data_IF_602581848549
#
_entry.id   IF_602581848549
#
_cell.length_a   1.000
_cell.length_b   1.000
_cell.length_c   1.000
_cell.angle_alpha   90.00
_cell.angle_beta   90.00
_cell.angle_gamma   90.00
#
_symmetry.space_group_name_H-M   'P 1'
#
loop_
_entity.id
_entity.type
_entity.pdbx_description
1 polymer ?
#
# COMPACT_ATOMS: atom_id res chain seq x y z
N UNK A 1 -15.87 -40.10 38.25
CA UNK A 1 -14.46 -39.79 37.32
C UNK A 1 -14.09 -39.72 36.12
N UNK A 2 -14.67 -40.49 35.58
CA UNK A 2 -14.61 -40.81 33.72
C UNK A 2 -15.81 -40.18 32.67
N UNK A 3 -17.10 -39.55 33.72
CA UNK A 3 -17.52 -38.38 32.91
C UNK A 3 -17.19 -37.32 33.09
N UNK A 4 -16.27 -36.71 34.18
CA UNK A 4 -15.98 -35.46 34.02
C UNK A 4 -14.63 -35.13 33.19
N UNK A 5 -13.62 -36.39 33.56
CA UNK A 5 -12.67 -36.54 32.08
C UNK A 5 -13.11 -35.82 30.83
N UNK A 6 -14.23 -36.76 30.48
CA UNK A 6 -15.23 -36.05 29.07
C UNK A 6 -15.72 -34.80 28.79
N UNK A 7 -15.61 -34.34 30.00
CA UNK A 7 -16.89 -33.15 30.10
C UNK A 7 -15.58 -31.88 30.10
N UNK A 8 -13.99 -31.66 30.49
CA UNK A 8 -13.14 -31.17 30.22
C UNK A 8 -12.30 -31.65 29.13
N UNK A 9 -11.92 -32.52 28.67
CA UNK A 9 -11.52 -32.73 27.23
C UNK A 9 -12.52 -31.91 26.53
N UNK A 10 -14.20 -32.18 26.13
CA UNK A 10 -14.58 -31.41 25.54
C UNK A 10 -14.38 -29.85 25.44
N UNK A 11 -14.62 -29.49 26.81
CA UNK A 11 -14.29 -27.76 26.99
C UNK A 11 -12.74 -27.36 26.56
N UNK A 12 -12.03 -28.23 27.03
CA UNK A 12 -10.63 -27.78 26.29
C UNK A 12 -10.42 -27.81 24.63
N UNK A 13 -11.13 -28.99 24.05
CA UNK A 13 -11.30 -29.06 22.54
C UNK A 13 -12.15 -27.56 21.87
N UNK A 14 -13.29 -26.92 22.50
CA UNK A 14 -14.27 -26.12 22.04
C UNK A 14 -12.69 -24.62 22.25
N UNK A 15 -12.39 -24.47 23.09
CA UNK A 15 -11.21 -23.48 23.53
C UNK A 15 -10.34 -23.66 23.12
N UNK A 16 -9.81 -24.75 22.64
CA UNK A 16 -8.51 -24.37 21.39
C UNK A 16 -8.84 -24.15 19.86
N UNK A 17 -10.30 -24.87 19.64
CA UNK A 17 -10.85 -24.33 18.35
C UNK A 17 -11.13 -22.72 18.29
N UNK A 18 -11.80 -22.14 18.88
CA UNK A 18 -12.13 -20.84 19.67
C UNK A 18 -10.61 -20.02 19.65
N UNK A 19 -9.44 -20.48 20.28
CA UNK A 19 -8.24 -19.91 19.82
C UNK A 19 -7.69 -19.70 18.55
N UNK A 20 -7.61 -21.18 18.09
CA UNK A 20 -7.06 -21.18 16.78
C UNK A 20 -7.51 -20.11 15.82
N UNK A 21 -9.39 -20.31 15.76
CA UNK A 21 -10.05 -19.39 14.52
C UNK A 21 -9.76 -18.00 14.95
N UNK A 22 -8.92 -17.47 16.52
CA UNK A 22 -9.03 -16.17 16.23
C UNK A 22 -7.61 -15.60 15.92
N UNK A 23 -6.46 -16.59 16.27
CA UNK A 23 -5.06 -15.98 15.17
C UNK A 23 -5.36 -16.28 13.69
N UNK A 24 -6.02 -17.38 13.20
CA UNK A 24 -6.04 -17.27 11.73
C UNK A 24 -7.09 -15.72 11.46
N UNK A 25 -8.01 -15.57 11.76
CA UNK A 25 -8.37 -14.41 11.40
C UNK A 25 -7.99 -12.83 11.63
N UNK A 26 -7.01 -12.76 13.00
CA UNK A 26 -6.15 -11.44 13.02
C UNK A 26 -5.10 -11.44 11.88
N UNK A 27 -4.38 -12.95 11.84
CA UNK A 27 -3.47 -13.06 9.99
C UNK A 27 -4.11 -12.12 9.37
N UNK A 28 -5.29 -13.21 8.71
CA UNK A 28 -5.97 -12.62 7.66
C UNK A 28 -6.61 -11.15 7.95
N UNK A 29 -7.21 -10.21 8.40
CA UNK A 29 -7.12 -9.22 8.56
C UNK A 29 -6.40 -8.48 7.89
N UNK A 30 -4.91 -8.86 8.91
CA UNK A 30 -3.48 -8.19 9.06
C UNK A 30 -2.78 -8.23 7.51
N UNK A 31 -2.94 -8.97 7.13
CA UNK A 31 -2.41 -9.86 5.58
C UNK A 31 -3.27 -9.01 4.51
N UNK A 32 -5.27 -8.51 4.37
CA UNK A 32 -5.67 -7.94 3.37
C UNK A 32 -5.04 -6.75 3.34
N UNK A 33 -5.09 -5.96 4.88
CA UNK A 33 -4.83 -4.32 5.11
C UNK A 33 -3.65 -4.30 4.48
N UNK A 34 -2.81 -5.17 4.68
CA UNK A 34 -1.24 -4.50 4.16
C UNK A 34 -1.63 -4.85 2.32
N UNK A 35 -2.25 -5.87 2.08
CA UNK A 35 -2.23 -6.06 0.36
C UNK A 35 -3.01 -5.07 -0.08
N UNK A 36 -3.86 -4.29 0.31
CA UNK A 36 -4.72 -2.84 0.27
C UNK A 36 -4.16 -1.83 -0.15
N UNK A 37 -3.05 -1.78 1.20
CA UNK A 37 -1.96 -0.65 1.41
C UNK A 37 -1.34 -0.57 0.46
N UNK A 38 -0.18 -1.97 -0.03
CA UNK A 38 0.48 -2.05 -0.82
C UNK A 38 0.42 -1.97 -2.53
N UNK A 39 -0.98 -2.00 -2.77
CA UNK A 39 -1.64 -2.12 -4.05
C UNK A 39 -1.97 -0.29 -4.37
N UNK A 40 -2.44 0.17 -3.40
CA UNK A 40 -2.40 1.48 -3.21
C UNK A 40 -1.23 2.30 -3.75
N UNK A 41 -0.27 2.01 -3.04
CA UNK A 41 1.37 2.65 -3.17
C UNK A 41 1.97 2.80 -4.53
N UNK A 42 1.86 1.45 -5.33
CA UNK A 42 2.19 0.48 -6.14
C UNK A 42 1.36 1.57 -7.07
N UNK A 43 -0.05 2.04 -7.67
CA UNK A 43 -1.14 2.73 -8.32
C UNK A 43 -0.31 4.15 -8.12
N UNK A 44 -0.38 4.69 -7.02
CA UNK A 44 0.14 6.14 -6.95
C UNK A 44 2.06 5.85 -7.76
N UNK A 45 2.37 5.20 -6.97
CA UNK A 45 3.95 5.23 -8.15
C UNK A 45 3.78 5.48 -8.98
N UNK A 46 3.06 4.68 -9.85
CA UNK A 46 3.05 4.12 -11.34
C UNK A 46 2.58 5.93 -12.11
N UNK A 47 1.19 6.31 -11.61
CA UNK A 47 0.89 7.48 -11.68
C UNK A 47 1.86 8.52 -11.95
N UNK A 48 2.55 8.98 -10.58
CA UNK A 48 3.97 9.90 -10.38
C UNK A 48 4.98 9.73 -11.48
N UNK A 49 5.26 8.38 -12.33
CA UNK A 49 6.63 8.06 -12.83
C UNK A 49 5.89 8.86 -14.43
N UNK A 50 4.73 8.16 -14.41
CA UNK A 50 4.10 8.75 -15.58
C UNK A 50 4.17 10.37 -15.57
N UNK A 51 3.41 11.43 -14.80
CA UNK A 51 3.43 12.56 -14.31
C UNK A 51 4.90 13.27 -15.20
N UNK A 52 5.62 12.25 -14.16
CA UNK A 52 6.91 12.75 -14.53
C UNK A 52 7.49 12.84 -15.86
N UNK A 53 7.30 11.56 -16.31
CA UNK A 53 7.67 11.42 -17.53
C UNK A 53 7.50 12.02 -18.82
N UNK A 54 6.23 12.56 -18.89
CA UNK A 54 5.51 13.20 -19.73
C UNK A 54 6.23 15.13 -19.53
N UNK A 55 6.14 15.14 -18.28
CA UNK A 55 6.75 16.47 -17.42
C UNK A 55 8.35 16.50 -18.41
N UNK A 56 9.02 15.71 -18.62
CA UNK A 56 10.48 15.35 -18.64
C UNK A 56 10.56 15.73 -20.39
N UNK A 57 9.87 14.66 -20.52
CA UNK A 57 9.70 14.80 -22.45
C UNK A 57 8.92 16.38 -23.39
N UNK A 58 8.35 17.45 -22.12
CA UNK A 58 8.20 18.78 -22.60
C UNK A 58 9.46 19.59 -22.01
N UNK A 59 10.11 19.15 -21.03
CA UNK A 59 11.24 19.60 -20.97
C UNK A 59 12.71 19.83 -21.90
N UNK A 60 12.68 18.40 -22.19
CA UNK A 60 13.81 18.44 -22.79
C UNK A 60 13.49 19.07 -24.99
N UNK A 61 12.73 19.55 -24.92
CA UNK A 61 12.23 20.07 -25.99
C UNK A 61 12.58 21.33 -25.85
N UNK A 62 13.34 21.78 -24.78
CA UNK A 62 13.81 23.31 -24.43
C UNK A 62 12.82 24.17 -24.34
N UNK A 63 11.32 23.76 -24.13
CA UNK A 63 10.10 24.31 -23.56
C UNK A 63 10.25 24.57 -22.58
N UNK A 64 9.90 25.72 -22.20
CA UNK A 64 9.48 26.19 -20.62
C UNK A 64 8.31 25.30 -20.13
N UNK A 65 8.30 24.51 -19.28
CA UNK A 65 7.24 23.73 -18.51
C UNK A 65 6.78 24.45 -17.16
N UNK A 66 5.74 24.83 -17.14
CA UNK A 66 5.16 25.51 -15.74
C UNK A 66 4.84 24.63 -15.49
N UNK A 67 5.36 24.50 -14.00
CA UNK A 67 4.68 23.58 -13.06
C UNK A 67 4.03 24.64 -11.99
N UNK A 68 2.75 24.18 -11.29
CA UNK A 68 2.10 24.90 -10.74
C UNK A 68 2.51 24.09 -9.54
N UNK A 69 2.78 24.88 -8.53
CA UNK A 69 3.09 23.83 -6.79
C UNK A 69 2.41 24.74 -5.95
N UNK A 70 0.99 24.47 -5.57
CA UNK A 70 0.25 25.49 -4.41
C UNK A 70 0.04 27.17 -5.34
N UNK A 71 0.22 28.01 -5.09
CA UNK A 71 0.22 29.27 -5.32
C UNK A 71 1.44 30.03 -5.98
N UNK A 72 2.58 28.97 -6.47
CA UNK A 72 3.91 29.41 -7.04
C UNK A 72 3.85 28.67 -8.71
N UNK A 73 4.31 29.50 -9.64
CA UNK A 73 4.76 28.70 -10.61
C UNK A 73 5.97 28.87 -10.88
N UNK A 74 6.61 27.14 -10.97
CA UNK A 74 8.16 27.02 -11.07
C UNK A 74 8.32 26.95 -12.52
N UNK A 75 9.02 27.41 -13.85
CA UNK A 75 9.00 26.99 -14.76
C UNK A 75 10.46 26.01 -15.08
N UNK A 76 10.32 24.88 -15.43
CA UNK A 76 10.98 24.26 -15.68
C UNK A 76 11.94 23.95 -16.87
N UNK A 77 13.32 23.84 -17.16
CA UNK A 77 13.97 23.49 -18.30
C UNK A 77 14.74 22.36 -18.49
N UNK A 78 15.24 21.74 -18.97
CA UNK A 78 16.13 20.81 -19.08
C UNK A 78 17.47 21.45 -18.90
N UNK A 79 18.46 20.67 -18.29
CA UNK A 79 19.80 21.61 -18.14
C UNK A 79 20.38 21.18 -19.15
N UNK A 80 20.02 20.36 -20.07
CA UNK A 80 20.99 20.82 -21.66
C UNK A 80 20.70 21.51 -22.42
N UNK A 81 19.44 22.42 -21.96
CA UNK A 81 18.84 23.81 -23.03
C UNK A 81 19.72 25.07 -22.38
N UNK A 82 20.05 24.93 -21.26
CA UNK A 82 20.98 25.89 -20.50
C UNK A 82 22.24 26.13 -21.17
N UNK A 83 22.63 25.52 -22.11
CA UNK A 83 24.16 25.33 -23.16
C UNK A 83 24.18 26.84 -23.62
#
# INVERSE_FOLDING_TARGET
>A
MRRQRLVTSLILLVLLLLAVGYIVFDKYAEMKQRSELNTFQRGAQYGYEQGILAVIQQAVTCQQVPLIVGNQTINIIAVDCIK
#
